data_IF_565895998942
#
_entry.id   IF_565895998942
#
_cell.length_a   1.000
_cell.length_b   1.000
_cell.length_c   1.000
_cell.angle_alpha   90.00
_cell.angle_beta   90.00
_cell.angle_gamma   90.00
#
_symmetry.space_group_name_H-M   'P 1'
#
loop_
_entity.id
_entity.type
_entity.pdbx_description
1 polymer ?
#
# COMPACT_ATOMS: atom_id res chain seq x y z
N UNK A 1 4.68 19.47 62.35
CA UNK A 1 5.68 20.36 62.01
C UNK A 1 5.92 20.62 60.19
N UNK A 2 4.96 21.45 60.10
CA UNK A 2 5.68 22.79 58.97
C UNK A 2 6.45 22.62 58.17
N UNK A 3 6.07 23.50 57.04
CA UNK A 3 5.58 24.76 56.87
C UNK A 3 5.30 25.17 55.58
N UNK A 4 3.97 25.56 54.99
CA UNK A 4 4.03 26.40 53.36
C UNK A 4 4.95 27.16 53.19
N UNK A 5 5.15 27.37 52.22
CA UNK A 5 5.03 28.64 51.12
C UNK A 5 4.66 28.54 49.43
N UNK A 6 3.92 29.20 49.26
CA UNK A 6 3.07 29.62 47.48
C UNK A 6 4.21 30.39 46.85
N UNK A 7 4.49 29.96 45.95
CA UNK A 7 4.61 31.03 44.83
C UNK A 7 4.20 30.64 43.27
N UNK A 8 3.45 31.96 42.71
CA UNK A 8 2.27 31.61 41.39
C UNK A 8 2.79 32.72 40.95
N UNK A 9 2.68 32.24 39.53
CA UNK A 9 3.25 33.19 38.35
C UNK A 9 3.69 32.76 37.30
N UNK A 10 3.25 32.60 35.97
CA UNK A 10 2.75 31.84 34.86
C UNK A 10 3.68 31.15 33.42
N UNK A 11 2.97 30.32 32.72
CA UNK A 11 3.20 30.07 31.65
C UNK A 11 4.30 29.62 30.86
N UNK A 12 4.58 28.84 30.17
CA UNK A 12 4.49 28.45 28.74
C UNK A 12 4.86 26.53 28.21
N UNK A 13 4.00 26.11 27.37
CA UNK A 13 4.07 24.75 27.19
C UNK A 13 4.89 25.26 25.72
N UNK A 14 6.30 24.49 25.43
CA UNK A 14 7.16 24.63 24.61
C UNK A 14 6.49 23.18 23.53
N UNK A 15 6.08 23.28 22.46
CA UNK A 15 5.46 22.76 21.44
C UNK A 15 6.56 22.92 20.63
N UNK A 16 7.96 22.08 20.03
CA UNK A 16 8.48 21.96 18.65
C UNK A 16 7.73 21.75 17.37
N UNK A 17 7.29 22.80 16.75
CA UNK A 17 7.37 22.30 15.29
C UNK A 17 8.23 23.03 14.73
N UNK A 18 8.75 22.40 13.73
CA UNK A 18 10.16 23.27 12.73
C UNK A 18 8.85 23.29 11.76
N UNK A 19 9.45 24.94 11.53
CA UNK A 19 8.22 25.80 10.34
C UNK A 19 9.55 25.97 9.45
N UNK A 20 9.96 25.49 7.69
CA UNK A 20 10.58 26.06 6.92
C UNK A 20 10.27 27.35 6.66
N UNK A 21 11.37 28.45 6.69
CA UNK A 21 11.01 29.44 6.34
C UNK A 21 10.28 29.97 4.88
N UNK A 22 9.51 30.88 4.96
CA UNK A 22 9.58 31.71 3.94
C UNK A 22 8.81 33.62 4.80
N UNK A 23 9.90 34.39 4.59
CA UNK A 23 10.46 35.45 4.77
C UNK A 23 9.55 36.27 4.05
N UNK A 24 9.19 37.37 4.98
CA UNK A 24 8.64 38.96 3.92
C UNK A 24 7.42 39.38 4.91
N UNK A 25 7.91 40.61 5.66
CA UNK A 25 7.44 41.87 5.74
C UNK A 25 6.14 42.48 5.95
N UNK A 26 5.83 42.16 7.24
CA UNK A 26 4.51 42.89 7.81
C UNK A 26 4.57 44.57 7.28
N UNK A 27 4.69 45.30 6.35
CA UNK A 27 3.74 46.79 6.46
C UNK A 27 2.51 47.05 7.02
N UNK A 28 2.29 48.06 8.43
CA UNK A 28 0.95 48.19 8.37
C UNK A 28 0.64 49.10 7.28
N UNK A 29 0.07 48.62 6.42
CA UNK A 29 -0.75 50.20 5.31
C UNK A 29 -1.86 50.70 6.30
N UNK A 30 -1.35 52.09 6.70
CA UNK A 30 -2.47 52.81 6.92
C UNK A 30 -3.38 53.40 5.87
N UNK A 31 -4.87 53.08 5.71
CA UNK A 31 -5.11 53.67 4.28
C UNK A 31 -5.42 55.67 4.75
N UNK A 32 -4.45 56.14 4.19
CA UNK A 32 -4.65 57.79 4.15
C UNK A 32 -6.11 57.76 2.85
N UNK A 33 -7.14 57.92 3.58
CA UNK A 33 -7.95 59.11 2.98
C UNK A 33 -7.50 60.42 2.74
N UNK A 34 -6.88 60.31 1.21
CA UNK A 34 -7.02 61.88 0.76
C UNK A 34 -6.89 61.91 -1.09
N UNK A 35 -7.77 62.26 -1.58
CA UNK A 35 -8.26 61.95 -3.07
C UNK A 35 -7.67 61.77 -3.98
N UNK A 36 -8.23 60.90 -4.64
CA UNK A 36 -8.58 61.23 -6.32
C UNK A 36 -8.94 59.57 -6.69
N UNK A 37 -10.02 59.41 -6.39
CA UNK A 37 -10.73 58.09 -7.12
C UNK A 37 -11.45 58.85 -8.60
N UNK A 38 -10.47 58.74 -9.32
CA UNK A 38 -11.06 58.93 -10.67
C UNK A 38 -12.12 57.54 -10.95
N UNK A 39 -13.00 57.89 -11.96
CA UNK A 39 -14.23 57.28 -12.32
C UNK A 39 -13.31 55.33 -12.43
N UNK A 40 -14.00 54.65 -11.58
CA UNK A 40 -13.85 52.83 -12.26
C UNK A 40 -14.25 53.42 -13.69
N UNK A 41 -13.60 53.18 -14.53
CA UNK A 41 -14.10 52.99 -16.01
C UNK A 41 -15.33 51.62 -15.49
N UNK A 42 -16.92 52.72 -16.15
CA UNK A 42 -17.83 51.91 -16.13
C UNK A 42 -17.89 51.20 -16.79
N UNK A 43 -18.48 50.36 -17.15
CA UNK A 43 -18.68 49.69 -17.82
C UNK A 43 -18.92 49.77 -19.36
N UNK A 44 -18.12 49.45 -20.39
CA UNK A 44 -18.19 50.04 -21.70
C UNK A 44 -20.16 50.53 -22.20
N UNK A 45 -19.81 51.73 -22.95
CA UNK A 45 -21.24 51.88 -22.95
C UNK A 45 -22.22 50.99 -23.76
N UNK A 46 -21.77 50.08 -24.31
CA UNK A 46 -22.15 48.90 -25.25
C UNK A 46 -22.65 47.92 -23.88
N UNK A 47 -22.79 47.51 -22.85
CA UNK A 47 -22.95 46.41 -21.79
C UNK A 47 -23.67 47.28 -21.05
N UNK A 48 -25.31 46.80 -21.15
CA UNK A 48 -26.32 47.19 -20.09
C UNK A 48 -26.79 46.78 -19.14
N UNK A 49 -26.36 45.87 -18.91
CA UNK A 49 -26.23 45.12 -17.36
C UNK A 49 -25.07 43.65 -16.99
N UNK A 50 -24.39 43.38 -16.44
CA UNK A 50 -24.06 42.05 -15.82
C UNK A 50 -24.87 41.33 -15.11
N UNK A 51 -25.87 40.39 -15.66
CA UNK A 51 -26.56 40.02 -14.37
C UNK A 51 -25.67 38.77 -13.32
N UNK A 52 -26.05 38.57 -12.10
CA UNK A 52 -25.26 38.15 -11.08
C UNK A 52 -25.77 36.86 -11.28
N UNK A 53 -25.05 35.66 -10.85
CA UNK A 53 -25.75 34.07 -10.70
C UNK A 53 -26.12 34.30 -9.25
N UNK A 54 -27.58 33.82 -9.39
CA UNK A 54 -28.59 34.36 -8.72
C UNK A 54 -28.83 32.44 -7.52
N UNK A 55 -28.54 31.74 -7.69
CA UNK A 55 -29.06 30.39 -7.37
C UNK A 55 -28.21 28.96 -7.82
N UNK A 56 -28.23 28.80 -6.88
CA UNK A 56 -27.47 27.64 -6.95
C UNK A 56 -28.58 26.49 -6.79
N UNK A 57 -27.99 25.30 -7.93
CA UNK A 57 -29.12 23.70 -8.57
C UNK A 57 -27.83 22.85 -7.92
N UNK A 58 -28.47 21.65 -7.40
CA UNK A 58 -27.22 20.21 -7.35
C UNK A 58 -27.97 19.83 -7.74
N UNK A 59 -26.90 18.73 -8.74
CA UNK A 59 -27.26 17.42 -9.56
C UNK A 59 -26.54 16.42 -9.29
N UNK A 60 -27.18 15.15 -8.88
CA UNK A 60 -26.94 13.89 -9.38
C UNK A 60 -26.54 13.61 -10.67
N UNK A 61 -24.92 13.00 -10.73
CA UNK A 61 -24.50 12.35 -11.62
C UNK A 61 -24.80 11.43 -12.03
N UNK A 62 -25.04 10.81 -13.96
CA UNK A 62 -26.18 9.51 -14.32
C UNK A 62 -27.41 9.89 -13.90
N UNK A 63 -27.67 11.07 -13.42
CA UNK A 63 -29.72 11.49 -12.93
C UNK A 63 -29.75 11.78 -13.86
N UNK A 64 -30.95 12.19 -14.35
CA UNK A 64 -31.53 12.52 -15.05
C UNK A 64 -33.06 13.43 -14.25
N UNK A 65 -33.24 15.11 -13.81
CA UNK A 65 -33.66 15.69 -12.98
C UNK A 65 -34.98 16.18 -13.83
N UNK A 66 -36.00 16.29 -13.81
CA UNK A 66 -37.06 16.63 -14.75
C UNK A 66 -37.11 18.39 -14.13
N UNK A 67 -37.07 19.68 -14.51
CA UNK A 67 -37.77 21.21 -14.00
C UNK A 67 -38.91 20.99 -14.70
N UNK A 68 -39.83 21.72 -14.09
CA UNK A 68 -40.83 22.50 -14.43
C UNK A 68 -40.79 24.21 -14.28
N UNK A 69 -40.98 24.76 -15.57
CA UNK A 69 -40.65 25.96 -14.95
C UNK A 69 -42.55 26.91 -15.48
N UNK A 70 -42.69 28.39 -14.71
CA UNK A 70 -43.78 28.61 -14.62
C UNK A 70 -43.93 29.39 -15.98
N UNK A 71 -42.86 29.96 -16.38
CA UNK A 71 -43.06 30.59 -17.95
C UNK A 71 -42.16 29.62 -18.79
N UNK A 72 -42.32 30.26 -20.25
CA UNK A 72 -41.89 29.11 -21.50
C UNK A 72 -40.34 29.86 -21.38
N UNK A 73 -40.02 29.14 -21.37
CA UNK A 73 -37.92 28.92 -21.90
C UNK A 73 -37.87 28.86 -23.44
N UNK A 74 -37.67 30.39 -23.51
CA UNK A 74 -37.05 30.60 -25.46
C UNK A 74 -35.82 30.10 -25.31
N UNK A 75 -34.93 29.92 -24.23
CA UNK A 75 -33.26 29.21 -25.03
C UNK A 75 -32.45 28.99 -24.29
N UNK A 76 -31.94 28.11 -23.31
CA UNK A 76 -31.19 27.76 -22.98
C UNK A 76 -29.46 27.72 -23.14
N UNK A 77 -28.53 27.93 -22.31
CA UNK A 77 -27.35 27.63 -22.71
C UNK A 77 -26.29 27.18 -21.64
N UNK A 78 -25.48 26.58 -21.70
CA UNK A 78 -24.66 25.85 -20.52
C UNK A 78 -23.25 26.52 -20.85
N UNK A 79 -22.32 26.37 -20.03
CA UNK A 79 -21.21 27.24 -20.13
C UNK A 79 -20.45 25.62 -20.41
N UNK A 80 -19.94 24.73 -19.62
CA UNK A 80 -19.38 23.70 -20.04
C UNK A 80 -20.39 22.58 -19.93
N UNK A 81 -20.64 21.91 -21.24
CA UNK A 81 -21.40 20.67 -21.48
C UNK A 81 -20.55 19.31 -21.18
N UNK A 82 -19.81 19.12 -20.57
CA UNK A 82 -19.08 17.99 -20.42
C UNK A 82 -19.80 17.70 -18.67
N UNK A 83 -20.14 18.70 -18.25
CA UNK A 83 -20.79 18.27 -16.42
C UNK A 83 -22.13 17.73 -16.04
N UNK A 84 -22.81 18.95 -17.41
CA UNK A 84 -24.51 18.64 -17.55
C UNK A 84 -24.96 18.91 -19.13
N UNK A 85 -25.71 17.92 -19.03
CA UNK A 85 -26.41 18.21 -20.47
C UNK A 85 -28.02 18.45 -20.01
N UNK A 86 -28.63 18.88 -21.40
CA UNK A 86 -30.06 19.48 -21.41
C UNK A 86 -30.58 19.02 -22.28
N UNK A 87 -31.90 18.15 -22.17
CA UNK A 87 -33.31 17.59 -22.89
C UNK A 87 -34.57 18.22 -22.68
N UNK A 88 -34.54 19.29 -23.69
CA UNK A 88 -35.94 19.91 -23.56
C UNK A 88 -37.01 18.43 -23.87
N UNK A 89 -38.34 18.59 -23.09
CA UNK A 89 -39.35 17.65 -23.11
C UNK A 89 -40.71 18.62 -23.78
N UNK A 90 -41.22 19.57 -23.44
CA UNK A 90 -42.18 20.60 -23.42
C UNK A 90 -41.66 22.00 -23.14
N UNK A 91 -42.60 22.68 -23.69
CA UNK A 91 -42.91 24.23 -23.80
C UNK A 91 -41.95 24.85 -22.32
N UNK A 92 -42.39 24.28 -21.28
CA UNK A 92 -42.36 24.54 -20.05
C UNK A 92 -41.50 23.45 -18.91
N UNK A 93 -40.99 22.46 -19.71
CA UNK A 93 -40.12 20.98 -19.08
C UNK A 93 -39.33 20.81 -19.94
N UNK A 94 -38.07 20.60 -18.82
CA UNK A 94 -36.57 19.75 -19.43
C UNK A 94 -36.08 19.34 -18.25
N UNK A 95 -35.56 18.48 -18.73
CA UNK A 95 -34.41 17.84 -18.00
C UNK A 95 -33.05 17.86 -18.04
N UNK A 96 -32.63 18.26 -16.60
CA UNK A 96 -30.44 17.90 -16.71
C UNK A 96 -30.08 16.76 -16.20
N UNK A 97 -29.36 16.74 -17.01
CA UNK A 97 -28.67 15.08 -16.97
C UNK A 97 -27.29 15.94 -16.41
N UNK A 98 -26.70 15.27 -15.17
CA UNK A 98 -25.72 14.83 -14.53
C UNK A 98 -24.41 13.95 -15.53
N UNK A 99 -23.98 14.79 -16.33
CA UNK A 99 -22.62 13.75 -17.35
C UNK A 99 -20.96 13.67 -16.46
N UNK A 100 -20.55 14.91 -15.59
CA UNK A 100 -19.58 14.55 -14.99
C UNK A 100 -19.99 15.55 -13.92
N UNK A 101 -18.42 15.54 -12.92
CA UNK A 101 -18.39 15.66 -11.28
C UNK A 101 -18.23 17.22 -12.15
N UNK A 102 -18.37 18.17 -11.35
CA UNK A 102 -18.26 19.37 -11.54
C UNK A 102 -18.81 20.92 -11.13
N UNK A 103 -18.27 21.90 -11.43
CA UNK A 103 -19.65 23.06 -11.64
C UNK A 103 -19.24 23.90 -12.91
N UNK A 104 -20.67 23.91 -12.92
CA UNK A 104 -20.78 25.07 -14.80
C UNK A 104 -21.95 25.90 -14.12
N UNK A 105 -22.56 27.03 -15.35
CA UNK A 105 -23.17 27.75 -15.18
C UNK A 105 -24.55 27.59 -16.28
N UNK A 106 -25.78 27.46 -15.95
CA UNK A 106 -26.86 27.64 -16.89
C UNK A 106 -27.64 28.59 -16.77
N UNK A 107 -27.70 29.09 -18.16
CA UNK A 107 -28.20 30.46 -18.34
C UNK A 107 -29.76 30.13 -19.18
N UNK A 108 -30.69 30.46 -18.31
CA UNK A 108 -32.28 30.18 -18.85
C UNK A 108 -32.61 31.66 -19.04
N UNK A 109 -33.29 31.85 -20.68
CA UNK A 109 -33.90 32.88 -21.30
C UNK A 109 -35.77 32.59 -21.44
N UNK A 110 -36.44 33.80 -20.47
CA UNK A 110 -37.71 33.55 -20.29
C UNK A 110 -38.49 34.31 -21.40
N UNK A 111 -39.92 33.88 -21.79
CA UNK A 111 -40.66 35.01 -22.41
C UNK A 111 -40.86 35.92 -21.79
N UNK A 112 -40.68 37.36 -22.11
CA UNK A 112 -41.59 38.70 -21.18
C UNK A 112 -40.68 38.78 -20.39
N UNK A 113 -39.14 37.85 -19.87
CA UNK A 113 -38.23 39.05 -19.09
C UNK A 113 -37.17 38.86 -20.19
N UNK A 114 -36.39 40.52 -19.67
CA UNK A 114 -35.16 40.71 -20.46
C UNK A 114 -34.32 40.58 -19.73
N UNK A 115 -33.78 39.82 -18.37
CA UNK A 115 -32.92 39.52 -17.44
C UNK A 115 -32.56 38.00 -17.89
N UNK A 116 -31.55 37.64 -18.12
CA UNK A 116 -31.38 35.71 -17.83
C UNK A 116 -31.67 35.54 -16.96
N UNK A 117 -31.70 34.43 -16.51
CA UNK A 117 -31.96 33.73 -14.93
C UNK A 117 -30.47 32.70 -15.13
N UNK A 118 -29.70 33.23 -14.05
CA UNK A 118 -27.94 32.02 -14.09
C UNK A 118 -27.95 31.63 -12.69
N UNK A 119 -28.10 30.03 -12.93
CA UNK A 119 -27.58 28.91 -12.31
C UNK A 119 -26.50 28.13 -12.03
N UNK A 120 -26.00 28.54 -10.58
CA UNK A 120 -24.67 27.82 -10.63
C UNK A 120 -25.00 26.29 -10.48
N UNK A 121 -24.73 25.48 -11.49
CA UNK A 121 -25.16 23.98 -11.30
C UNK A 121 -24.05 23.06 -10.82
N UNK A 122 -24.06 22.46 -9.81
CA UNK A 122 -22.83 21.43 -9.31
C UNK A 122 -23.20 20.08 -9.56
N UNK A 123 -22.41 19.42 -9.99
CA UNK A 123 -22.99 18.13 -9.90
C UNK A 123 -22.35 17.65 -9.34
N UNK A 124 -23.01 16.63 -8.49
CA UNK A 124 -21.99 15.81 -7.19
C UNK A 124 -22.66 14.29 -7.43
N UNK A 125 -21.63 13.26 -6.72
CA UNK A 125 -21.37 11.81 -7.15
C UNK A 125 -22.96 11.37 -6.22
N UNK A 126 -24.11 10.63 -6.79
CA UNK A 126 -24.92 9.63 -6.13
C UNK A 126 -24.49 9.51 -4.09
N UNK A 127 -24.90 10.17 -3.46
CA UNK A 127 -24.71 9.69 -1.95
C UNK A 127 -25.24 8.55 -1.47
N UNK A 128 -26.10 7.95 -2.41
CA UNK A 128 -26.05 6.50 -1.87
C UNK A 128 -25.92 5.52 -2.05
N UNK A 129 -24.59 6.23 -2.76
CA UNK A 129 -23.37 4.98 -3.02
C UNK A 129 -22.20 4.80 -2.04
N UNK A 130 -22.10 5.98 -1.69
CA UNK A 130 -21.33 6.12 -0.30
C UNK A 130 -22.08 5.28 0.82
N UNK A 131 -23.27 5.59 1.00
CA UNK A 131 -24.19 4.64 2.46
C UNK A 131 -24.18 3.50 1.53
N UNK A 132 -24.58 2.97 0.96
CA UNK A 132 -24.36 1.51 0.19
C UNK A 132 -23.09 1.06 0.47
N UNK A 133 -22.05 1.95 0.07
CA UNK A 133 -20.78 1.27 0.86
C UNK A 133 -20.65 0.88 2.05
N UNK A 134 -21.01 1.73 2.46
CA UNK A 134 -20.75 1.78 4.59
C UNK A 134 -21.69 0.59 4.66
N UNK A 135 -22.60 0.43 4.07
CA UNK A 135 -23.58 -0.79 4.59
C UNK A 135 -23.05 -2.16 4.45
N UNK A 136 -22.10 -2.30 3.27
CA UNK A 136 -21.65 -3.87 2.21
C UNK A 136 -20.55 -3.69 2.85
N UNK A 137 -19.44 -2.77 3.76
CA UNK A 137 -18.30 -3.07 4.62
C UNK A 137 -18.98 -3.22 5.65
N UNK A 138 -19.75 -2.77 6.51
CA UNK A 138 -20.54 -3.26 7.30
C UNK A 138 -21.13 -4.44 7.58
N UNK A 139 -21.36 -5.21 6.31
CA UNK A 139 -21.97 -6.84 6.53
C UNK A 139 -20.35 -7.34 6.44
N UNK A 140 -19.71 -6.86 5.68
CA UNK A 140 -18.41 -8.07 5.17
C UNK A 140 -17.42 -7.28 6.79
N UNK A 141 -17.29 -6.91 7.74
CA UNK A 141 -17.02 -6.60 9.17
C UNK A 141 -17.44 -7.93 9.21
N UNK A 142 -18.52 -7.69 10.03
CA UNK A 142 -19.77 -8.74 10.72
C UNK A 142 -19.34 -10.21 10.31
N UNK A 143 -19.59 -10.43 8.35
CA UNK A 143 -18.88 -11.82 8.35
C UNK A 143 -17.45 -12.11 8.88
N UNK A 144 -16.62 -11.15 8.57
CA UNK A 144 -15.17 -10.95 9.54
C UNK A 144 -15.12 -11.58 10.55
N UNK A 145 -16.25 -10.75 11.63
CA UNK A 145 -16.22 -10.81 13.15
C UNK A 145 -16.31 -12.82 13.60
N UNK A 146 -17.11 -12.79 12.57
CA UNK A 146 -18.19 -14.73 12.58
C UNK A 146 -16.86 -15.20 12.04
N UNK A 147 -15.90 -15.22 11.33
CA UNK A 147 -14.91 -16.13 10.25
C UNK A 147 -13.66 -16.01 11.32
N UNK A 148 -13.49 -14.88 12.32
CA UNK A 148 -12.10 -14.52 12.82
C UNK A 148 -12.84 -14.21 14.30
N UNK A 149 -13.73 -14.67 15.10
CA UNK A 149 -13.37 -14.68 16.63
C UNK A 149 -12.42 -13.85 17.56
N UNK A 150 -11.37 -14.41 17.32
CA UNK A 150 -10.34 -13.64 18.03
C UNK A 150 -9.39 -12.72 17.37
N UNK A 151 -9.94 -12.24 16.47
CA UNK A 151 -9.09 -10.59 15.17
C UNK A 151 -10.51 -10.19 15.43
N UNK A 152 -10.02 -8.93 15.63
CA UNK A 152 -11.10 -7.81 15.40
C UNK A 152 -10.48 -7.12 14.37
N UNK A 153 -11.11 -6.67 13.10
CA UNK A 153 -10.99 -6.40 12.06
C UNK A 153 -11.82 -4.86 11.63
N UNK A 154 -11.37 -4.05 11.31
CA UNK A 154 -12.50 -2.64 11.09
C UNK A 154 -12.78 -2.12 9.54
N UNK A 155 -13.07 -1.95 8.80
CA UNK A 155 -12.90 -1.42 7.11
C UNK A 155 -13.44 -0.17 7.13
N UNK A 156 -12.51 0.86 6.65
CA UNK A 156 -12.84 2.24 6.79
C UNK A 156 -12.46 2.67 4.94
N UNK A 157 -14.05 2.74 4.76
CA UNK A 157 -13.77 3.25 3.32
C UNK A 157 -13.74 4.88 3.16
N UNK A 158 -12.51 5.08 2.08
CA UNK A 158 -11.45 6.30 1.80
C UNK A 158 -11.53 6.60 0.43
N UNK A 159 -12.87 6.68 0.50
CA UNK A 159 -12.70 7.05 -1.35
C UNK A 159 -12.27 6.04 -2.43
N UNK A 160 -11.53 5.97 -2.86
CA UNK A 160 -10.92 5.31 -3.88
C UNK A 160 -10.22 3.78 -2.76
N UNK A 161 -9.83 4.18 -1.82
CA UNK A 161 -8.96 3.20 -1.13
C UNK A 161 -10.13 2.60 0.37
N UNK A 162 -9.33 1.62 0.96
CA UNK A 162 -10.11 0.74 1.72
C UNK A 162 -9.07 0.48 3.13
N UNK A 163 -9.36 1.13 3.93
CA UNK A 163 -8.38 0.84 5.15
C UNK A 163 -8.69 -0.14 5.94
N UNK A 164 -8.05 -1.21 6.28
CA UNK A 164 -8.05 -2.47 6.81
C UNK A 164 -7.25 -2.21 8.43
N UNK A 165 -7.89 -1.91 9.51
CA UNK A 165 -7.61 -1.21 10.91
C UNK A 165 -7.95 -2.83 11.97
N UNK A 166 -6.59 -2.73 12.81
CA UNK A 166 -6.97 -3.78 13.84
C UNK A 166 -6.45 -4.34 14.30
N UNK A 167 -6.82 -5.88 14.93
CA UNK A 167 -5.67 -6.62 15.15
C UNK A 167 -5.82 -8.45 14.83
N UNK A 168 -4.54 -8.95 14.54
CA UNK A 168 -5.03 -10.41 13.92
C UNK A 168 -4.38 -11.16 14.72
N UNK A 169 -5.10 -12.06 15.42
CA UNK A 169 -4.44 -13.27 16.17
C UNK A 169 -2.96 -14.01 15.97
N UNK A 170 -2.91 -13.90 14.56
CA UNK A 170 -1.82 -14.59 14.18
C UNK A 170 -1.19 -13.81 12.87
N UNK A 171 -0.03 -14.27 11.96
CA UNK A 171 0.42 -13.77 10.75
C UNK A 171 -0.52 -14.58 9.66
N UNK A 172 -0.80 -15.73 10.27
CA UNK A 172 -1.64 -16.59 9.16
C UNK A 172 -2.88 -16.32 8.83
N UNK A 173 -3.55 -15.87 10.19
CA UNK A 173 -5.04 -15.03 9.69
C UNK A 173 -5.45 -13.84 9.52
N UNK A 174 -3.47 -13.05 9.54
CA UNK A 174 -3.95 -11.27 9.00
C UNK A 174 -3.68 -11.51 7.34
N UNK A 175 -3.13 -12.48 6.88
CA UNK A 175 -2.95 -12.82 5.11
C UNK A 175 -4.39 -13.59 4.45
N UNK A 176 -5.04 -14.33 5.87
CA UNK A 176 -6.31 -14.49 4.97
C UNK A 176 -7.93 -13.67 5.57
N UNK A 177 -7.38 -12.67 6.22
CA UNK A 177 -8.24 -11.60 6.26
C UNK A 177 -7.97 -11.08 5.14
N UNK A 178 -6.84 -10.24 4.43
CA UNK A 178 -6.50 -9.75 3.58
C UNK A 178 -6.77 -10.45 2.46
N UNK A 179 -7.04 -11.32 2.19
CA UNK A 179 -7.03 -12.27 1.12
C UNK A 179 -8.56 -11.82 0.93
N UNK A 180 -9.30 -12.40 2.19
CA UNK A 180 -10.82 -12.13 1.54
C UNK A 180 -11.03 -10.75 1.47
N UNK A 181 -10.60 -10.01 2.18
CA UNK A 181 -11.15 -8.55 1.79
C UNK A 181 -10.68 -7.80 0.49
N UNK A 182 -9.55 -8.47 0.05
CA UNK A 182 -8.98 -8.02 -1.21
C UNK A 182 -10.28 -8.53 -2.35
N UNK A 183 -10.61 -9.50 -2.05
CA UNK A 183 -11.44 -10.56 -3.05
C UNK A 183 -12.67 -9.87 -3.16
N UNK A 184 -13.42 -9.33 -1.96
CA UNK A 184 -14.87 -8.91 -2.02
C UNK A 184 -14.59 -7.34 -2.79
N UNK A 185 -13.50 -6.65 -2.48
CA UNK A 185 -13.37 -5.46 -2.47
C UNK A 185 -12.90 -4.88 -4.05
N UNK A 186 -12.71 -6.14 -4.77
CA UNK A 186 -12.44 -6.06 -6.19
C UNK A 186 -14.09 -6.14 -7.00
N UNK A 187 -14.40 -6.66 -6.20
CA UNK A 187 -16.20 -7.30 -7.21
C UNK A 187 -17.02 -5.59 -7.19
N UNK A 188 -17.15 -5.14 -6.25
CA UNK A 188 -17.78 -4.31 -5.78
C UNK A 188 -17.09 -2.72 -6.41
N UNK A 189 -16.53 -2.60 -6.64
CA UNK A 189 -15.71 -1.48 -8.24
C UNK A 189 -15.93 -1.98 -9.55
N UNK A 190 -16.84 -3.30 -9.83
CA UNK A 190 -17.27 -3.52 -11.01
C UNK A 190 -16.60 -3.48 -12.19
N UNK A 191 -15.59 -3.93 -12.48
CA UNK A 191 -15.84 -3.79 -14.04
C UNK A 191 -14.67 -2.98 -14.88
N UNK A 192 -14.23 -2.27 -14.27
CA UNK A 192 -13.11 -1.56 -14.67
C UNK A 192 -11.60 -2.22 -14.98
N UNK A 193 -11.40 -2.56 -15.85
CA UNK A 193 -10.00 -2.96 -16.68
C UNK A 193 -9.05 -2.63 -15.34
N UNK A 194 -8.57 -3.25 -13.98
CA UNK A 194 -7.62 -3.53 -14.05
C UNK A 194 -6.73 -4.01 -14.96
N UNK A 195 -5.19 -3.74 -15.09
CA UNK A 195 -4.34 -4.29 -16.25
C UNK A 195 -4.72 -5.86 -15.78
N UNK A 196 -5.50 -6.67 -16.77
CA UNK A 196 -5.02 -8.03 -16.67
C UNK A 196 -7.08 -8.23 -16.79
N UNK A 197 -7.20 -7.61 -17.46
CA UNK A 197 -9.05 -8.30 -18.39
C UNK A 197 -8.42 -9.53 -19.02
N UNK A 198 -8.75 -11.09 -17.86
CA UNK A 198 -9.21 -12.45 -19.20
C UNK A 198 -10.45 -12.31 -19.96
N UNK A 199 -10.76 -11.41 -20.61
CA UNK A 199 -12.06 -11.71 -21.50
C UNK A 199 -11.51 -11.28 -22.86
N UNK A 200 -11.30 -12.20 -23.58
CA UNK A 200 -10.37 -12.11 -24.97
C UNK A 200 -10.16 -13.44 -25.11
N UNK A 201 -11.26 -13.53 -26.41
CA UNK A 201 -11.18 -14.82 -26.97
C UNK A 201 -10.67 -14.41 -28.61
N UNK A 202 -9.38 -15.58 -28.63
CA UNK A 202 -9.10 -15.29 -30.09
C UNK A 202 -7.63 -14.38 -30.70
N UNK A 203 -6.79 -15.18 -31.24
CA UNK A 203 -5.90 -15.07 -31.89
C UNK A 203 -4.87 -14.35 -31.29
N UNK A 204 -3.58 -14.82 -31.71
CA UNK A 204 -2.22 -14.51 -31.85
C UNK A 204 -1.37 -15.33 -31.72
N UNK A 205 -0.70 -16.45 -32.67
CA UNK A 205 0.30 -16.97 -32.96
C UNK A 205 1.42 -16.20 -34.08
N UNK A 206 2.39 -16.04 -32.62
CA UNK A 206 3.55 -15.47 -33.12
C UNK A 206 4.14 -14.04 -32.64
N UNK A 207 4.83 -13.77 -32.03
CA UNK A 207 6.56 -13.91 -32.36
C UNK A 207 7.41 -14.10 -31.05
N UNK A 208 8.49 -14.22 -31.30
CA UNK A 208 9.54 -14.59 -29.84
C UNK A 208 10.32 -13.20 -30.23
N UNK A 209 10.18 -12.69 -29.67
CA UNK A 209 11.72 -11.73 -28.38
C UNK A 209 10.99 -11.79 -26.84
N UNK A 210 12.68 -12.35 -26.48
CA UNK A 210 12.65 -12.84 -24.84
C UNK A 210 13.64 -11.73 -24.75
N UNK A 211 12.80 -10.54 -23.82
CA UNK A 211 13.48 -9.56 -22.86
C UNK A 211 12.40 -9.51 -21.79
N UNK A 212 12.96 -9.82 -20.57
CA UNK A 212 12.71 -9.69 -18.87
C UNK A 212 11.07 -9.38 -18.56
N UNK A 213 10.66 -10.91 -18.30
CA UNK A 213 10.06 -10.79 -17.28
C UNK A 213 10.35 -10.65 -15.71
N UNK A 214 10.22 -9.44 -14.91
CA UNK A 214 11.10 -9.41 -13.56
C UNK A 214 10.97 -8.09 -13.28
N UNK A 215 9.58 -7.51 -12.82
CA UNK A 215 9.97 -6.30 -12.15
C UNK A 215 8.26 -6.09 -11.38
N UNK A 216 7.76 -6.02 -10.61
CA UNK A 216 7.10 -6.01 -9.61
C UNK A 216 5.44 -6.35 -10.00
N UNK A 217 4.94 -7.52 -10.40
CA UNK A 217 3.17 -7.35 -10.21
C UNK A 217 3.25 -7.26 -8.85
N UNK A 218 3.78 -6.69 -7.69
CA UNK A 218 3.66 -6.79 -6.40
C UNK A 218 2.85 -4.91 -6.14
N UNK A 219 2.88 -4.48 -6.86
CA UNK A 219 3.02 -3.40 -6.60
C UNK A 219 1.34 -2.11 -7.31
N UNK A 220 0.52 -2.92 -8.36
CA UNK A 220 -0.83 -2.61 -8.89
C UNK A 220 -1.97 -2.65 -7.52
N UNK A 221 -1.25 -3.85 -6.52
CA UNK A 221 -2.66 -4.28 -5.66
C UNK A 221 -2.77 -3.19 -4.29
N UNK A 222 -1.29 -2.55 -3.96
CA UNK A 222 -1.17 -1.81 -2.64
C UNK A 222 -1.74 -0.48 -3.31
N UNK A 223 -2.13 -0.19 -3.78
CA UNK A 223 -2.69 1.03 -4.48
C UNK A 223 -4.04 1.69 -3.60
N UNK A 224 -5.10 0.30 -3.50
CA UNK A 224 -6.20 0.64 -3.29
C UNK A 224 -6.75 0.17 -1.71
N UNK A 225 -5.54 -0.81 -1.17
CA UNK A 225 -5.78 -1.33 0.22
C UNK A 225 -4.56 -0.91 1.37
N UNK A 226 -5.49 -0.32 2.02
CA UNK A 226 -4.17 0.41 3.14
C UNK A 226 -4.35 -0.80 4.28
N UNK A 227 -3.67 -1.58 4.49
CA UNK A 227 -3.09 -2.69 5.67
C UNK A 227 -2.72 -1.84 6.86
N UNK A 228 -3.31 -1.63 7.99
CA UNK A 228 -3.05 -1.22 8.95
C UNK A 228 -3.48 -2.53 10.16
N UNK A 229 -3.61 -3.64 9.60
CA UNK A 229 -3.84 -4.83 10.76
C UNK A 229 -2.57 -5.03 11.73
N UNK A 230 -2.51 -4.83 12.70
CA UNK A 230 -1.63 -5.26 13.81
C UNK A 230 -1.75 -7.06 14.39
N UNK A 231 -0.66 -7.50 14.23
CA UNK A 231 -0.23 -8.86 15.13
C UNK A 231 0.72 -8.77 15.97
N UNK A 232 -0.64 -9.18 17.03
CA UNK A 232 0.01 -9.05 18.66
C UNK A 232 1.04 -10.28 18.74
N UNK A 233 1.95 -10.27 19.12
CA UNK A 233 2.76 -12.07 19.17
C UNK A 233 4.27 -11.41 19.31
N UNK A 234 5.42 -12.52 20.39
CA UNK A 234 6.28 -12.70 19.82
C UNK A 234 6.44 -14.21 18.99
N UNK A 235 7.27 -13.79 17.68
CA UNK A 235 7.33 -15.01 17.05
C UNK A 235 8.11 -15.95 17.28
N UNK A 236 7.99 -17.25 17.88
CA UNK A 236 9.24 -17.62 18.50
C UNK A 236 9.38 -18.84 17.09
N UNK A 237 10.99 -18.89 16.99
CA UNK A 237 11.86 -19.59 15.95
C UNK A 237 12.60 -20.71 16.73
N UNK A 238 12.97 -21.78 16.18
CA UNK A 238 13.40 -22.55 16.46
C UNK A 238 14.42 -23.29 15.01
N UNK A 239 15.42 -23.00 15.35
CA UNK A 239 16.72 -23.26 14.02
C UNK A 239 16.85 -24.61 15.15
N UNK A 240 16.71 -25.47 13.48
CA UNK A 240 17.10 -26.91 13.82
C UNK A 240 18.45 -27.40 12.85
N UNK A 241 19.48 -27.48 13.49
CA UNK A 241 21.03 -27.70 13.01
C UNK A 241 21.52 -28.96 12.77
N UNK A 242 22.06 -29.34 11.35
CA UNK A 242 22.35 -30.63 11.64
C UNK A 242 23.96 -30.71 10.97
N UNK A 243 24.68 -30.83 12.21
CA UNK A 243 26.05 -30.87 12.02
C UNK A 243 26.63 -31.86 11.53
N UNK A 244 27.36 -33.12 10.28
CA UNK A 244 27.63 -33.60 10.11
C UNK A 244 29.16 -33.52 9.42
N UNK A 245 30.24 -34.63 9.75
CA UNK A 245 31.39 -34.84 9.28
C UNK A 245 31.45 -35.59 8.05
N UNK A 246 32.48 -35.44 6.75
CA UNK A 246 32.64 -36.14 5.94
C UNK A 246 33.87 -36.76 5.67
N UNK A 247 33.72 -38.10 5.57
CA UNK A 247 35.49 -39.08 5.89
C UNK A 247 35.38 -38.66 4.15
N UNK A 248 36.43 -37.97 3.82
CA UNK A 248 36.75 -37.69 2.74
C UNK A 248 37.56 -38.43 1.65
N UNK A 249 38.26 -39.52 2.69
CA UNK A 249 39.59 -41.06 2.63
C UNK A 249 38.12 -42.07 1.88
N UNK A 250 37.49 -42.19 2.28
CA UNK A 250 36.47 -43.07 1.79
C UNK A 250 35.79 -42.76 0.54
N UNK A 251 35.54 -41.63 0.20
CA UNK A 251 35.02 -41.06 -1.28
C UNK A 251 35.83 -41.04 -1.95
N UNK A 252 37.36 -40.85 -1.61
CA UNK A 252 37.69 -40.80 -2.43
C UNK A 252 38.67 -42.61 -2.79
N UNK A 253 38.30 -44.05 -1.99
CA UNK A 253 38.61 -45.04 -2.16
C UNK A 253 37.48 -45.58 -3.52
N UNK A 254 36.02 -44.94 -2.93
CA UNK A 254 35.09 -45.08 -4.24
C UNK A 254 35.19 -45.00 -5.36
N UNK A 255 36.13 -43.84 -5.96
CA UNK A 255 36.97 -44.06 -6.91
C UNK A 255 36.44 -43.25 -8.49
N UNK A 256 34.56 -43.32 -8.01
CA UNK A 256 33.95 -43.23 -9.14
C UNK A 256 33.18 -42.02 -9.42
N UNK A 257 33.31 -41.45 -10.95
CA UNK A 257 31.95 -40.23 -11.14
C UNK A 257 30.80 -41.16 -11.09
N UNK A 258 30.29 -40.03 -10.08
CA UNK A 258 28.39 -41.09 -9.92
C UNK A 258 28.59 -39.45 -10.24
N UNK A 259 26.74 -39.69 -10.89
CA UNK A 259 25.36 -38.47 -10.82
C UNK A 259 24.49 -39.74 -11.19
N UNK A 260 23.67 -39.25 -9.75
CA UNK A 260 22.73 -39.52 -9.15
C UNK A 260 21.44 -38.67 -9.48
N UNK A 261 20.64 -39.09 -10.21
CA UNK A 261 19.11 -38.33 -10.53
C UNK A 261 18.24 -38.86 -9.96
N UNK A 262 17.27 -37.92 -9.33
CA UNK A 262 16.16 -38.26 -8.71
C UNK A 262 15.04 -37.46 -8.96
N UNK A 263 13.90 -37.86 -8.30
CA UNK A 263 12.69 -37.31 -8.44
C UNK A 263 12.45 -36.85 -9.90
N UNK A 264 12.14 -37.52 -10.40
CA UNK A 264 12.16 -37.53 -12.03
C UNK A 264 12.79 -36.47 -12.84
N UNK A 265 14.37 -36.58 -12.17
CA UNK A 265 14.82 -35.43 -13.13
C UNK A 265 15.54 -34.47 -12.33
N UNK A 266 14.56 -33.81 -11.53
CA UNK A 266 14.78 -32.48 -10.77
C UNK A 266 15.58 -32.46 -9.67
N UNK A 267 16.13 -33.56 -8.99
CA UNK A 267 17.28 -33.29 -8.37
C UNK A 267 18.47 -34.25 -9.31
N UNK A 268 19.94 -33.84 -8.83
CA UNK A 268 20.90 -33.84 -9.22
C UNK A 268 22.03 -34.04 -7.82
N UNK A 269 22.83 -35.60 -8.12
CA UNK A 269 24.08 -35.23 -7.19
C UNK A 269 25.13 -35.70 -7.94
N UNK A 270 26.34 -34.66 -8.10
CA UNK A 270 27.18 -35.36 -8.67
C UNK A 270 28.29 -35.19 -8.30
N UNK A 271 29.19 -36.47 -7.82
CA UNK A 271 30.65 -36.52 -7.59
C UNK A 271 31.59 -36.52 -8.60
N UNK A 272 32.30 -35.33 -8.47
CA UNK A 272 33.58 -34.98 -9.30
C UNK A 272 34.79 -35.63 -8.82
N UNK A 273 35.65 -36.39 -9.53
CA UNK A 273 37.12 -36.69 -9.13
C UNK A 273 38.26 -35.81 -10.42
N UNK A 274 37.52 -34.53 -9.90
CA UNK A 274 38.90 -33.72 -10.77
C UNK A 274 40.10 -33.44 -10.21
N UNK A 275 41.21 -33.34 -10.69
CA UNK A 275 42.58 -33.00 -10.26
C UNK A 275 42.91 -33.82 -8.56
N UNK A 276 42.35 -34.94 -7.93
CA UNK A 276 42.58 -35.34 -6.91
C UNK A 276 41.84 -35.11 -5.50
N UNK A 277 40.84 -34.20 -5.76
CA UNK A 277 40.21 -33.44 -4.73
C UNK A 277 38.82 -33.83 -5.07
N UNK A 278 37.46 -34.91 -4.51
CA UNK A 278 36.95 -35.01 -4.43
C UNK A 278 36.03 -33.90 -4.55
N UNK A 279 35.02 -33.40 -5.25
CA UNK A 279 34.02 -32.68 -4.90
C UNK A 279 32.77 -33.06 -5.62
N UNK A 280 31.83 -33.13 -4.39
CA UNK A 280 30.58 -33.22 -4.16
C UNK A 280 29.61 -32.39 -5.05
N UNK A 281 28.65 -32.31 -5.42
CA UNK A 281 28.23 -31.13 -5.72
C UNK A 281 26.82 -31.71 -6.24
N UNK A 282 25.23 -30.69 -5.77
CA UNK A 282 23.77 -31.29 -5.75
C UNK A 282 22.78 -29.72 -5.95
N UNK A 283 21.36 -30.75 -6.48
CA UNK A 283 20.73 -28.99 -6.52
C UNK A 283 19.55 -29.67 -6.00
N UNK A 284 19.02 -28.86 -4.62
CA UNK A 284 18.29 -29.21 -3.87
C UNK A 284 17.22 -28.40 -3.49
N UNK A 285 16.06 -28.91 -3.14
CA UNK A 285 14.96 -28.50 -3.23
C UNK A 285 14.51 -28.95 -1.35
N UNK A 286 13.81 -28.05 -0.32
CA UNK A 286 13.38 -27.77 1.04
C UNK A 286 13.06 -29.03 1.34
N UNK A 287 14.09 -29.94 2.12
CA UNK A 287 13.87 -31.18 2.82
C UNK A 287 15.12 -32.41 2.05
N UNK A 288 15.42 -32.17 1.10
CA UNK A 288 15.90 -33.16 0.19
C UNK A 288 17.78 -33.46 0.58
N UNK A 289 18.23 -32.37 1.00
CA UNK A 289 19.36 -32.35 1.94
C UNK A 289 19.60 -33.38 3.16
N UNK A 290 18.57 -33.84 3.91
CA UNK A 290 18.48 -34.27 4.86
C UNK A 290 18.52 -36.04 4.34
N UNK A 291 18.02 -36.45 3.20
CA UNK A 291 18.05 -37.67 2.56
C UNK A 291 19.53 -37.49 1.87
N UNK A 292 19.97 -37.00 1.42
CA UNK A 292 21.79 -36.85 1.06
C UNK A 292 22.37 -37.20 2.29
N UNK A 293 22.54 -36.57 3.45
CA UNK A 293 23.27 -36.69 4.68
C UNK A 293 22.66 -38.38 5.40
N UNK A 294 21.27 -38.47 5.31
CA UNK A 294 21.28 -40.08 5.48
C UNK A 294 21.84 -41.22 4.89
N UNK A 295 21.66 -40.79 3.41
CA UNK A 295 22.51 -41.96 2.75
C UNK A 295 23.73 -42.00 2.58
N UNK A 296 24.46 -40.33 2.90
CA UNK A 296 26.08 -40.73 3.28
C UNK A 296 26.09 -41.21 4.45
N UNK A 297 25.18 -40.80 5.53
CA UNK A 297 25.50 -42.15 7.05
C UNK A 297 25.53 -43.21 6.62
N UNK A 298 24.05 -43.54 5.85
CA UNK A 298 24.48 -45.14 5.67
C UNK A 298 25.27 -46.04 5.47
N UNK A 299 25.65 -45.51 4.35
CA UNK A 299 27.43 -45.81 3.55
C UNK A 299 28.59 -45.51 4.25
N UNK A 300 28.33 -45.06 5.95
CA UNK A 300 29.67 -44.96 6.70
C UNK A 300 30.32 -44.23 6.03
N UNK A 301 30.06 -42.81 5.04
CA UNK A 301 31.06 -42.01 4.11
C UNK A 301 30.92 -40.68 5.27
N UNK A 302 29.66 -40.69 5.97
CA UNK A 302 29.36 -39.20 6.78
C UNK A 302 29.07 -39.64 8.29
N UNK A 303 29.32 -38.98 9.02
CA UNK A 303 29.02 -39.13 11.15
C UNK A 303 28.10 -37.99 11.00
N UNK A 304 27.03 -38.13 11.42
CA UNK A 304 26.11 -36.71 12.13
C UNK A 304 26.49 -36.89 13.57
N UNK A 305 27.56 -35.65 13.86
CA UNK A 305 28.19 -35.45 15.01
C UNK A 305 27.06 -35.16 16.25
N UNK A 306 26.22 -33.96 15.66
CA UNK A 306 25.31 -33.05 16.51
C UNK A 306 24.24 -32.70 16.21
N UNK A 307 23.46 -32.20 16.81
CA UNK A 307 21.78 -31.77 16.22
C UNK A 307 21.12 -31.18 17.37
N UNK A 308 22.27 -29.64 17.73
CA UNK A 308 21.62 -28.44 18.61
C UNK A 308 20.21 -28.06 17.67
N UNK A 309 19.63 -27.93 18.61
CA UNK A 309 18.27 -26.57 18.68
C UNK A 309 18.31 -25.17 19.51
N UNK A 310 17.90 -24.43 18.73
CA UNK A 310 18.33 -23.15 19.14
C UNK A 310 16.61 -22.38 18.96
N UNK A 311 16.26 -21.46 19.79
CA UNK A 311 14.88 -20.84 20.02
C UNK A 311 14.87 -19.41 20.29
N UNK A 312 14.83 -18.75 19.07
CA UNK A 312 14.68 -17.15 19.54
C UNK A 312 13.34 -16.19 19.26
N UNK A 313 13.16 -15.23 19.18
CA UNK A 313 12.15 -14.25 18.73
C UNK A 313 12.80 -14.20 17.61
N UNK A 314 11.70 -13.69 16.52
CA UNK A 314 12.00 -12.91 15.02
C UNK A 314 12.41 -11.42 15.58
N UNK A 315 13.44 -11.24 14.88
CA UNK A 315 13.97 -9.86 15.07
C UNK A 315 15.00 -10.11 16.08
N UNK A 316 15.11 -10.52 16.83
CA UNK A 316 16.32 -10.56 17.84
C UNK A 316 17.16 -11.94 17.50
N UNK A 317 18.45 -11.16 17.55
CA UNK A 317 19.98 -12.07 17.31
C UNK A 317 20.07 -13.25 18.53
N UNK A 318 20.26 -14.35 18.13
CA UNK A 318 20.60 -15.39 19.31
C UNK A 318 21.92 -16.01 18.65
N UNK A 319 22.77 -16.41 19.64
CA UNK A 319 24.31 -17.17 19.71
C UNK A 319 23.90 -18.27 20.07
N UNK A 320 24.40 -19.09 19.52
CA UNK A 320 24.89 -20.44 20.05
C UNK A 320 26.19 -21.11 20.40
N UNK A 321 26.63 -21.00 21.62
CA UNK A 321 28.04 -21.22 21.96
C UNK A 321 27.69 -23.13 22.14
N UNK A 322 28.52 -24.10 21.77
CA UNK A 322 28.80 -25.15 22.14
C UNK A 322 30.67 -25.40 21.91
N UNK A 323 31.03 -25.60 22.95
CA UNK A 323 32.36 -26.05 23.27
C UNK A 323 32.89 -25.66 24.78
N UNK A 324 34.42 -26.15 25.03
CA UNK A 324 34.40 -25.58 26.38
C UNK A 324 36.09 -24.53 26.44
N UNK A 325 36.47 -23.89 26.92
CA UNK A 325 37.44 -23.02 27.02
C UNK A 325 38.66 -24.08 26.81
N UNK A 326 39.64 -24.05 26.33
CA UNK A 326 40.65 -24.75 26.30
C UNK A 326 42.39 -23.39 25.60
N UNK A 327 42.96 -23.66 27.20
CA UNK A 327 43.90 -22.58 27.38
C UNK A 327 44.80 -23.22 26.66
N UNK A 328 44.99 -21.80 25.80
CA UNK A 328 46.49 -21.79 24.56
C UNK A 328 47.58 -20.86 25.30
N UNK A 329 48.71 -21.64 25.77
CA UNK A 329 49.64 -21.22 26.60
C UNK A 329 50.47 -20.00 25.12
N UNK A 330 50.33 -18.94 25.32
CA UNK A 330 50.91 -18.18 25.03
C UNK A 330 52.33 -17.44 25.36
N UNK A 331 53.47 -17.65 24.70
CA UNK A 331 54.97 -17.24 25.28
C UNK A 331 54.91 -15.79 25.41
N UNK A 332 54.67 -15.28 26.36
CA UNK A 332 55.53 -13.87 26.50
C UNK A 332 56.87 -13.78 26.59
N UNK A 333 56.94 -13.44 26.04
CA UNK A 333 58.74 -13.36 25.86
C UNK A 333 58.86 -12.36 26.35
N UNK A 334 59.67 -12.54 27.92
CA UNK A 334 60.88 -12.15 28.93
C UNK A 334 61.53 -11.32 27.21
N UNK A 335 61.61 -9.67 27.28
CA UNK A 335 62.34 -9.39 26.41
C UNK A 335 63.40 -8.76 27.56
N UNK A 336 64.62 -9.42 26.49
CA UNK A 336 65.83 -9.53 27.35
C UNK A 336 66.26 -7.97 28.59
N UNK A 337 66.35 -7.99 29.67
CA UNK A 337 66.61 -7.16 29.78
C UNK A 337 68.53 -7.51 30.20
N UNK A 338 69.11 -6.66 29.37
CA UNK A 338 70.13 -6.29 28.97
C UNK A 338 70.73 -5.12 30.54
N UNK A 339 71.35 -5.78 30.98
CA UNK A 339 71.84 -5.18 32.24
C UNK A 339 73.82 -5.28 32.10
N UNK A 340 74.08 -4.01 31.67
CA UNK A 340 75.77 -3.40 31.42
C UNK A 340 75.69 -2.80 32.50
N UNK A 341 77.16 -3.43 32.17
CA UNK A 341 78.66 -2.87 32.79
C UNK A 341 78.28 -3.39 34.67
N UNK A 342 79.36 -4.11 35.37
CA UNK A 342 81.01 -3.71 35.34
C UNK A 342 81.65 -4.82 35.31
#
# INVERSE_FOLDING_TARGET
MLNSSRYQGPAKAGKHLICIAVCGLMASFHVSANGQDGPRPGLDARIVSMPKVERKLEIIQNRSQLIKTAKRVTRMAIADPSVIDIAPFEENEFAIIGAALGTTTLTLWFEDDNDPLIYEVTTIRDPNIEEQLRIDYGKLERKLAILFPNSKVYLIPLHEKLVVKGQARDGAEAARILQIIEGEFLDDYGGLGGPGGFGGRGDDFGNADGGRRGRGDDDLFSGFLVNMLQVPGEFQVMLHVTIAELNRSQLRRMGVDFNVLFANGRHAINSAISGGVPTLTGIFENGDITVLIAALASNGTAKILSRPSLTTLSGHPATFLAGGEFAVPTIVGLGGAAGQQT
#
